data_IF_464087874971
#
_entry.id   IF_464087874971
#
_cell.length_a   1.000
_cell.length_b   1.000
_cell.length_c   1.000
_cell.angle_alpha   90.00
_cell.angle_beta   90.00
_cell.angle_gamma   90.00
#
_symmetry.space_group_name_H-M   'P 1'
#
loop_
_entity.id
_entity.type
_entity.pdbx_description
1 polymer ?
#
# COMPACT_ATOMS: atom_id res chain seq x y z
N UNK A 1 24.82 -4.08 -26.68
CA UNK A 1 22.74 -3.89 -27.23
C UNK A 1 22.18 -4.10 -25.54
N UNK A 2 22.82 -5.07 -24.58
CA UNK A 2 22.05 -5.56 -23.56
C UNK A 2 21.88 -4.48 -23.27
N UNK A 3 22.54 -2.79 -22.87
CA UNK A 3 22.40 -1.92 -22.05
C UNK A 3 21.21 -1.08 -22.15
N UNK A 4 20.96 -1.11 -23.52
CA UNK A 4 19.86 -0.31 -24.17
C UNK A 4 18.09 -1.18 -23.96
N UNK A 5 18.46 -2.02 -24.01
CA UNK A 5 17.05 -2.80 -23.72
C UNK A 5 17.07 -2.86 -22.46
N UNK A 6 17.81 -2.79 -21.14
CA UNK A 6 16.86 -2.73 -19.44
C UNK A 6 16.32 -1.29 -19.35
N UNK A 7 16.94 -0.06 -19.98
CA UNK A 7 16.90 1.24 -19.89
C UNK A 7 15.67 1.53 -20.72
N UNK A 8 15.15 0.67 -21.69
CA UNK A 8 14.20 0.57 -22.70
C UNK A 8 12.60 -0.03 -21.36
N UNK A 9 13.14 -1.01 -21.18
CA UNK A 9 12.48 -2.12 -19.82
C UNK A 9 12.16 -1.07 -18.82
N UNK A 10 12.62 -0.06 -18.08
CA UNK A 10 12.58 0.68 -17.01
C UNK A 10 11.96 1.49 -17.45
N UNK A 11 11.84 2.33 -18.73
CA UNK A 11 11.54 3.20 -19.14
C UNK A 11 9.86 3.45 -19.17
N UNK A 12 9.51 2.02 -19.25
CA UNK A 12 7.71 1.63 -20.10
C UNK A 12 7.15 0.74 -18.36
N UNK A 13 7.94 0.51 -17.72
CA UNK A 13 7.41 -0.35 -16.76
C UNK A 13 7.18 0.84 -15.35
N UNK A 14 8.25 1.83 -15.23
CA UNK A 14 7.33 3.03 -14.26
C UNK A 14 6.24 3.44 -15.13
N UNK A 15 6.23 4.57 -15.65
CA UNK A 15 4.93 4.96 -16.04
C UNK A 15 3.42 3.86 -16.05
N UNK A 16 3.85 3.12 -16.62
CA UNK A 16 2.83 1.83 -16.88
C UNK A 16 2.39 1.70 -15.27
N UNK A 17 3.23 1.24 -14.30
CA UNK A 17 2.82 0.71 -12.79
C UNK A 17 2.02 2.03 -12.22
N UNK A 18 2.75 3.20 -12.87
CA UNK A 18 2.11 4.70 -11.53
C UNK A 18 0.76 4.78 -12.53
N UNK A 19 0.86 4.39 -14.27
CA UNK A 19 -0.81 4.20 -14.44
C UNK A 19 -1.77 3.54 -14.11
N UNK A 20 -1.28 2.41 -13.50
CA UNK A 20 -2.35 1.20 -12.95
C UNK A 20 -2.87 1.84 -11.42
N UNK A 21 -1.58 2.54 -11.26
CA UNK A 21 -1.94 2.85 -9.21
C UNK A 21 -3.12 4.17 -9.64
N UNK A 22 -2.77 4.90 -10.67
CA UNK A 22 -3.37 6.11 -10.91
C UNK A 22 -4.63 5.79 -11.13
N UNK A 23 -4.75 4.78 -12.18
CA UNK A 23 -6.47 4.34 -12.62
C UNK A 23 -7.02 3.54 -10.96
N UNK A 24 -6.16 3.16 -10.47
CA UNK A 24 -6.95 2.55 -9.35
C UNK A 24 -7.69 3.32 -8.12
N UNK A 25 -6.35 3.94 -7.89
CA UNK A 25 -7.16 5.50 -6.79
C UNK A 25 -8.12 6.13 -7.30
N UNK A 26 -7.90 6.38 -8.69
CA UNK A 26 -8.81 7.66 -9.15
C UNK A 26 -10.56 6.86 -9.22
N UNK A 27 -10.72 5.53 -10.08
CA UNK A 27 -11.24 4.51 -9.68
C UNK A 27 -12.31 4.76 -8.42
N UNK A 28 -11.13 3.86 -7.43
CA UNK A 28 -11.62 4.29 -5.87
C UNK A 28 -12.14 5.31 -5.38
N UNK A 29 -11.34 6.64 -5.95
CA UNK A 29 -11.78 8.19 -5.43
C UNK A 29 -13.38 8.55 -6.27
N UNK A 30 -13.22 8.19 -7.15
CA UNK A 30 -14.85 8.09 -8.33
C UNK A 30 -16.01 7.23 -7.49
N UNK A 31 -15.51 6.16 -7.53
CA UNK A 31 -16.41 5.11 -6.81
C UNK A 31 -17.13 5.82 -5.39
N UNK A 32 -16.00 6.09 -4.42
CA UNK A 32 -16.30 7.16 -3.07
C UNK A 32 -17.22 8.40 -3.44
N UNK A 33 -17.50 8.80 -4.50
CA UNK A 33 -17.53 10.26 -4.69
C UNK A 33 -19.04 10.21 -5.84
N UNK A 34 -18.97 9.22 -6.28
CA UNK A 34 -20.35 9.33 -7.46
C UNK A 34 -21.62 8.89 -6.55
N UNK A 35 -21.14 7.82 -6.03
CA UNK A 35 -23.04 7.15 -5.22
C UNK A 35 -22.86 7.05 -3.93
N UNK A 36 -23.37 8.00 -3.06
CA UNK A 36 -23.56 7.83 -1.65
C UNK A 36 -24.23 6.82 -1.36
N UNK A 37 -25.19 6.05 -2.21
CA UNK A 37 -26.17 5.25 -1.54
C UNK A 37 -26.16 3.95 -2.34
N UNK A 38 -25.55 3.97 -2.92
CA UNK A 38 -25.06 2.02 -3.85
C UNK A 38 -23.48 1.80 -2.94
N UNK A 39 -22.87 3.08 -3.07
CA UNK A 39 -21.35 2.50 -2.24
C UNK A 39 -21.22 2.28 -0.59
N UNK A 40 -20.19 0.97 -0.26
CA UNK A 40 -20.85 1.10 1.19
C UNK A 40 -20.27 2.31 1.94
N UNK A 41 -19.54 3.03 1.60
CA UNK A 41 -18.85 4.30 1.96
C UNK A 41 -19.96 5.27 2.74
N UNK A 42 -21.05 5.31 1.65
CA UNK A 42 -21.98 6.90 2.33
C UNK A 42 -23.20 6.08 3.21
N UNK A 43 -23.60 4.44 3.36
CA UNK A 43 -23.60 3.87 4.11
C UNK A 43 -23.18 4.04 5.65
N UNK A 44 -21.73 3.83 5.40
CA UNK A 44 -21.02 4.04 6.68
C UNK A 44 -20.81 5.25 7.02
N UNK A 45 -20.78 6.57 6.48
CA UNK A 45 -21.15 7.39 7.20
C UNK A 45 -22.26 8.03 7.96
N UNK A 46 -23.28 7.48 7.45
CA UNK A 46 -24.62 7.60 7.99
C UNK A 46 -24.79 6.83 8.86
N UNK A 47 -24.60 5.27 8.59
CA UNK A 47 -23.88 4.55 9.86
C UNK A 47 -23.07 4.68 11.01
N UNK A 48 -22.25 5.39 10.72
CA UNK A 48 -21.27 5.77 12.13
C UNK A 48 -21.39 7.17 12.58
N UNK A 49 -22.19 7.86 12.22
CA UNK A 49 -22.93 8.87 12.77
C UNK A 49 -24.23 8.50 13.69
N UNK A 50 -25.36 7.70 12.63
CA UNK A 50 -26.22 6.75 13.55
C UNK A 50 -25.47 6.39 14.67
N UNK A 51 -24.46 5.29 14.52
CA UNK A 51 -23.77 4.90 15.46
C UNK A 51 -23.27 5.24 16.86
N UNK A 52 -22.48 6.79 16.75
CA UNK A 52 -21.86 7.66 17.40
C UNK A 52 -23.21 8.32 18.48
N UNK A 53 -24.33 8.63 17.83
CA UNK A 53 -25.56 9.58 18.36
C UNK A 53 -25.89 8.07 19.31
N UNK A 54 -26.22 6.58 18.99
CA UNK A 54 -26.45 5.61 19.77
C UNK A 54 -25.64 5.53 21.19
N UNK A 55 -24.17 5.65 20.50
CA UNK A 55 -23.03 5.58 21.56
C UNK A 55 -23.52 7.08 22.49
N UNK A 56 -23.56 7.89 22.43
CA UNK A 56 -24.16 9.13 23.10
C UNK A 56 -25.56 9.18 23.69
N UNK A 57 -26.14 8.49 23.43
CA UNK A 57 -27.57 8.60 24.12
C UNK A 57 -27.18 7.53 25.13
N UNK A 58 -26.52 6.50 25.92
CA UNK A 58 -26.67 5.78 26.54
C UNK A 58 -25.28 5.44 27.17
N UNK A 59 -24.63 5.41 28.40
CA UNK A 59 -23.39 5.79 28.91
C UNK A 59 -23.40 4.27 28.95
N UNK A 60 -24.22 2.86 28.53
CA UNK A 60 -23.81 1.85 29.01
C UNK A 60 -23.16 1.20 27.77
N UNK A 61 -23.74 1.45 26.56
CA UNK A 61 -23.22 1.49 25.12
C UNK A 61 -21.67 1.72 25.37
N UNK A 62 -20.76 2.02 26.17
CA UNK A 62 -19.61 2.73 26.11
C UNK A 62 -18.30 1.25 25.81
N UNK A 63 -18.72 0.10 26.50
CA UNK A 63 -17.71 -0.97 26.51
C UNK A 63 -18.37 -1.33 25.29
N UNK A 64 -19.04 -1.00 24.54
CA UNK A 64 -19.27 -1.62 22.88
C UNK A 64 -18.56 -0.65 22.36
N UNK A 65 -18.88 0.34 22.34
CA UNK A 65 -17.43 1.18 21.76
C UNK A 65 -16.03 0.86 21.57
N UNK A 66 -15.63 0.43 22.65
CA UNK A 66 -14.29 0.23 23.04
C UNK A 66 -14.12 -0.77 22.44
N UNK A 67 -14.55 -1.96 22.59
CA UNK A 67 -14.22 -3.16 22.00
C UNK A 67 -14.54 -3.17 20.16
N UNK A 68 -15.38 -2.05 19.85
CA UNK A 68 -15.55 -2.41 18.27
C UNK A 68 -14.36 -1.57 18.19
N UNK A 69 -13.62 -0.14 18.78
CA UNK A 69 -12.45 0.54 18.28
C UNK A 69 -10.99 -0.50 18.07
N UNK A 70 -10.93 -1.32 19.06
CA UNK A 70 -10.35 -2.98 19.46
C UNK A 70 -10.43 -3.72 18.43
N UNK A 71 -11.68 -3.69 17.74
CA UNK A 71 -11.55 -5.25 16.68
C UNK A 71 -11.18 -4.23 15.12
N UNK A 72 -11.43 -3.06 15.19
CA UNK A 72 -11.02 -2.10 13.71
C UNK A 72 -9.40 -1.89 13.95
N UNK A 73 -9.00 -2.04 15.25
CA UNK A 73 -7.07 -1.46 15.40
C UNK A 73 -6.23 -2.72 15.45
N UNK A 74 -7.25 -4.13 16.00
CA UNK A 74 -6.76 -5.46 15.67
C UNK A 74 -6.41 -5.80 14.00
N UNK A 75 -7.52 -5.68 13.24
CA UNK A 75 -8.13 -5.90 12.14
C UNK A 75 -6.89 -5.03 11.31
N UNK A 76 -6.60 -4.00 11.78
CA UNK A 76 -5.30 -2.79 10.87
C UNK A 76 -4.14 -3.85 11.16
N UNK A 77 -3.54 -3.90 12.67
CA UNK A 77 -2.33 -4.16 12.71
C UNK A 77 -1.73 -5.59 12.58
N UNK A 78 -2.96 -6.32 12.27
CA UNK A 78 -2.64 -7.65 11.71
C UNK A 78 -2.40 -6.85 9.91
N UNK A 79 -2.83 -6.33 9.24
CA UNK A 79 -3.39 -6.37 7.77
C UNK A 79 -1.86 -5.63 7.84
N UNK A 80 -1.59 -4.92 8.40
CA UNK A 80 0.05 -4.21 8.47
C UNK A 80 1.30 -5.35 8.84
N UNK A 81 1.18 -6.50 9.57
CA UNK A 81 2.12 -7.37 9.70
C UNK A 81 2.22 -8.72 8.58
N UNK A 82 1.03 -8.88 7.96
CA UNK A 82 1.09 -9.08 6.77
C UNK A 82 1.58 -8.52 5.85
N UNK A 83 1.19 -7.29 5.51
CA UNK A 83 2.18 -6.28 4.21
C UNK A 83 3.68 -6.63 4.76
N UNK A 84 3.72 -6.53 5.83
CA UNK A 84 5.53 -6.31 6.60
C UNK A 84 5.97 -7.62 5.50
N UNK A 85 5.34 -8.96 6.57
CA UNK A 85 5.85 -10.33 6.04
C UNK A 85 5.79 -10.27 4.64
N UNK A 86 5.00 -9.83 3.97
CA UNK A 86 4.79 -10.00 2.49
C UNK A 86 5.66 -9.53 1.93
N UNK A 87 6.20 -8.06 2.38
CA UNK A 87 7.44 -7.25 1.86
C UNK A 87 8.38 -8.30 2.17
N UNK A 88 8.45 -8.54 3.32
CA UNK A 88 9.86 -9.23 3.39
C UNK A 88 10.11 -10.58 2.56
N UNK A 89 9.36 -11.18 2.57
CA UNK A 89 8.75 -12.29 1.62
C UNK A 89 9.40 -12.44 -0.30
N UNK A 90 8.85 -11.40 -0.33
CA UNK A 90 9.25 -10.95 -1.43
C UNK A 90 10.46 -10.39 -2.02
N UNK A 91 11.11 -9.74 -0.86
CA UNK A 91 12.76 -9.57 -0.80
C UNK A 91 13.69 -10.14 -0.99
N UNK A 92 12.82 -11.47 -0.33
CA UNK A 92 13.88 -12.99 0.19
C UNK A 92 13.94 -13.82 -1.28
N UNK A 93 12.81 -13.87 -1.92
CA UNK A 93 12.85 -14.40 -3.22
C UNK A 93 13.02 -13.66 -4.11
N UNK A 94 13.23 -12.60 -4.30
CA UNK A 94 14.15 -11.72 -5.52
C UNK A 94 15.40 -11.99 -5.12
N UNK A 95 16.06 -11.80 -4.18
CA UNK A 95 17.21 -12.09 -3.62
C UNK A 95 17.71 -13.52 -3.69
N UNK A 96 16.83 -14.31 -3.99
CA UNK A 96 17.50 -15.82 -3.85
C UNK A 96 17.53 -15.82 -5.13
N UNK A 97 16.86 -15.42 -6.01
CA UNK A 97 16.89 -15.23 -7.44
C UNK A 97 17.50 -14.63 -8.22
N UNK A 98 18.26 -13.63 -7.76
CA UNK A 98 19.34 -12.82 -8.33
C UNK A 98 20.38 -13.16 -8.05
N UNK A 99 21.12 -14.00 -9.46
CA UNK A 99 22.69 -14.47 -9.15
C UNK A 99 23.37 -13.04 -8.98
N UNK A 100 24.64 -13.30 -7.74
CA UNK A 100 25.44 -12.28 -7.18
C UNK A 100 26.10 -11.64 -8.29
N UNK A 101 25.36 -10.28 -8.84
CA UNK A 101 26.26 -9.68 -8.93
C UNK A 101 27.46 -9.05 -8.45
N UNK A 102 28.55 -9.16 -8.80
CA UNK A 102 30.06 -9.15 -8.19
C UNK A 102 29.49 -7.46 -8.25
N UNK A 103 29.90 -7.02 -7.24
CA UNK A 103 30.37 -4.98 -7.90
C UNK A 103 31.68 -5.17 -8.26
N UNK A 104 31.55 -5.03 -9.35
CA UNK A 104 32.77 -4.61 -10.08
C UNK A 104 33.76 -3.11 -9.32
N UNK A 105 34.71 -3.46 -8.58
CA UNK A 105 35.67 -2.60 -8.12
C UNK A 105 36.03 -1.32 -9.02
N UNK A 106 36.39 -2.03 -10.46
CA UNK A 106 36.87 -1.55 -11.11
C UNK A 106 36.12 -0.36 -11.49
N UNK A 107 35.20 -0.35 -11.51
CA UNK A 107 34.45 1.27 -12.02
C UNK A 107 34.60 2.26 -10.86
N UNK A 108 34.99 2.03 -9.55
CA UNK A 108 35.27 3.33 -8.19
C UNK A 108 36.79 3.06 -8.42
N UNK A 109 37.41 2.13 -8.99
CA UNK A 109 38.71 2.60 -8.95
C UNK A 109 39.20 3.11 -9.71
N UNK A 110 38.44 3.73 -11.13
CA UNK A 110 38.57 4.51 -12.43
C UNK A 110 38.64 5.85 -12.31
N UNK A 111 37.14 6.51 -11.10
CA UNK A 111 36.87 7.39 -10.60
C UNK A 111 37.87 8.36 -10.01
N UNK A 112 38.54 7.47 -8.92
CA UNK A 112 39.67 7.96 -7.83
C UNK A 112 40.74 8.48 -8.65
N UNK A 113 41.01 8.01 -10.00
CA UNK A 113 42.41 8.08 -10.42
C UNK A 113 42.37 8.97 -10.83
N UNK A 114 41.47 9.99 -11.39
CA UNK A 114 41.48 11.12 -12.11
C UNK A 114 41.06 12.35 -11.51
N UNK A 115 41.19 12.11 -9.87
CA UNK A 115 41.32 13.11 -8.73
C UNK A 115 42.36 13.26 -8.14
#
# INVERSE_FOLDING_TARGET
>A
NFDVQEKYLDYVLVPSGLLVLGIYHSWLLIAIRRHPTRFVIGLNRVSRHRWVYHMMSDPKNGILAIQTIRNNLMASTLLATIAITLSSLISAVVSNSSSPTKPSLTGYIHTFKYF
#
